data_IF_956758330245
#
_entry.id   IF_956758330245
#
_cell.length_a   1.000
_cell.length_b   1.000
_cell.length_c   1.000
_cell.angle_alpha   90.00
_cell.angle_beta   90.00
_cell.angle_gamma   90.00
#
_symmetry.space_group_name_H-M   'P 1'
#
loop_
_entity.id
_entity.type
_entity.pdbx_description
1 polymer ?
#
# COMPACT_ATOMS: atom_id res chain seq x y z
N UNK A 1 19.26 15.99 -3.08
CA UNK A 1 18.62 14.76 -2.31
C UNK A 1 17.94 13.57 -2.58
N UNK A 2 17.93 12.46 -2.92
CA UNK A 2 17.62 11.36 -3.24
C UNK A 2 16.40 11.25 -2.70
N UNK A 3 14.51 11.17 -3.04
CA UNK A 3 13.92 11.20 -2.12
C UNK A 3 13.94 9.49 -1.50
N UNK A 4 14.21 9.14 -0.26
CA UNK A 4 13.91 7.67 0.27
C UNK A 4 12.32 7.23 -0.05
N UNK A 5 12.56 6.07 -0.49
CA UNK A 5 11.09 5.13 -0.73
C UNK A 5 10.41 4.95 0.45
N UNK A 6 9.32 5.20 1.07
CA UNK A 6 8.69 4.60 2.25
C UNK A 6 8.92 3.51 2.45
N UNK A 7 9.28 2.64 3.72
CA UNK A 7 9.46 1.12 3.99
C UNK A 7 7.93 0.66 3.50
N UNK A 8 6.64 1.30 3.41
CA UNK A 8 5.26 1.13 3.32
C UNK A 8 4.85 0.32 1.78
N UNK A 9 5.68 1.40 0.97
CA UNK A 9 5.50 1.25 -0.57
C UNK A 9 6.42 0.14 -0.70
N UNK A 10 7.82 0.00 -0.25
CA UNK A 10 8.79 -1.11 -0.65
C UNK A 10 8.38 -2.42 -0.10
N UNK A 11 7.02 -2.52 0.78
CA UNK A 11 6.30 -3.50 1.15
C UNK A 11 5.38 -3.96 0.12
N UNK A 12 4.40 -2.99 -0.53
CA UNK A 12 3.66 -3.53 -1.42
C UNK A 12 4.63 -3.75 -2.65
N UNK A 13 5.52 -3.44 -3.22
CA UNK A 13 6.42 -4.14 -4.32
C UNK A 13 6.44 -5.56 -4.09
N UNK A 14 6.86 -5.86 -3.16
CA UNK A 14 6.87 -7.28 -2.39
C UNK A 14 5.79 -8.05 -2.59
N UNK A 15 4.63 -7.39 -2.52
CA UNK A 15 3.42 -8.08 -2.40
C UNK A 15 2.89 -8.18 -4.03
N UNK A 16 2.87 -7.51 -4.60
CA UNK A 16 3.52 -7.49 -6.30
C UNK A 16 3.98 -8.72 -6.90
N UNK A 17 5.76 -8.68 -5.75
CA UNK A 17 6.42 -9.69 -6.18
C UNK A 17 5.76 -11.52 -5.69
N UNK A 18 4.44 -11.53 -5.09
CA UNK A 18 3.80 -12.78 -5.10
C UNK A 18 4.05 -13.20 -3.31
N UNK A 19 4.36 -11.80 -2.52
CA UNK A 19 4.33 -12.30 -0.97
C UNK A 19 3.36 -12.39 -0.48
N UNK A 20 2.75 -12.57 0.22
CA UNK A 20 1.54 -12.61 1.70
C UNK A 20 1.60 -10.67 1.87
N UNK A 21 0.90 -10.35 2.46
CA UNK A 21 0.67 -8.96 3.36
C UNK A 21 1.70 -9.39 4.53
N UNK A 22 1.29 -10.40 5.22
CA UNK A 22 2.53 -10.47 6.16
C UNK A 22 3.58 -10.94 6.46
N UNK A 23 3.88 -11.52 5.35
CA UNK A 23 5.64 -11.86 5.00
C UNK A 23 6.23 -10.43 4.82
N UNK A 24 5.68 -9.36 3.85
CA UNK A 24 6.20 -8.40 3.31
C UNK A 24 6.26 -7.33 4.24
N UNK A 25 5.30 -7.09 5.24
CA UNK A 25 4.83 -6.57 6.71
C UNK A 25 6.70 -7.15 7.54
N UNK A 26 6.91 -8.42 7.84
CA UNK A 26 8.04 -9.40 8.65
C UNK A 26 9.02 -8.48 7.66
N UNK A 27 9.23 -8.59 6.50
CA UNK A 27 10.55 -8.44 5.50
C UNK A 27 11.09 -6.94 5.94
N UNK A 28 10.09 -6.20 6.05
CA UNK A 28 9.92 -4.70 5.78
C UNK A 28 9.98 -3.77 6.86
N UNK A 29 9.91 -4.90 8.57
CA UNK A 29 9.69 -4.21 9.70
C UNK A 29 8.27 -3.17 9.96
N UNK A 30 7.27 -4.00 9.48
CA UNK A 30 6.38 -2.92 9.61
C UNK A 30 5.40 -3.74 9.97
N UNK A 31 4.21 -3.10 10.65
CA UNK A 31 2.85 -3.26 10.64
C UNK A 31 2.24 -4.02 9.74
N UNK A 32 1.16 -5.09 9.75
CA UNK A 32 0.79 -5.96 8.41
C UNK A 32 -0.30 -4.72 8.17
N UNK A 33 -1.30 -4.24 8.96
CA UNK A 33 -2.32 -3.33 9.20
C UNK A 33 -1.76 -1.88 8.30
N UNK A 34 -0.41 -2.32 8.18
CA UNK A 34 0.14 -0.45 7.35
C UNK A 34 0.43 -1.04 5.78
N UNK A 35 0.62 -2.53 5.72
CA UNK A 35 0.48 -2.71 4.09
C UNK A 35 -1.22 -2.84 3.84
N UNK A 36 -2.02 -3.34 4.02
CA UNK A 36 -3.41 -3.22 4.04
C UNK A 36 -3.29 -1.79 3.97
N UNK A 37 -3.75 -1.35 4.64
CA UNK A 37 -3.71 0.72 4.34
C UNK A 37 -3.47 0.77 3.06
N UNK A 38 -1.66 0.88 2.38
CA UNK A 38 -1.27 1.03 1.70
C UNK A 38 -2.00 0.67 0.50
N UNK A 39 -1.91 -1.17 0.09
CA UNK A 39 -2.83 -1.48 -0.65
C UNK A 39 -4.45 -0.97 -1.17
N UNK A 40 -5.07 -0.47 -0.15
CA UNK A 40 -6.52 0.04 0.01
C UNK A 40 -6.07 1.42 -0.88
N UNK A 41 -4.68 2.38 -0.43
CA UNK A 41 -4.65 3.37 -1.29
C UNK A 41 -4.06 3.63 -2.81
N UNK A 42 -3.56 2.59 -2.83
CA UNK A 42 -3.00 2.12 -4.19
C UNK A 42 -4.85 1.56 -5.21
N UNK A 43 -5.07 1.23 -4.80
CA UNK A 43 -6.71 0.46 -5.56
C UNK A 43 -7.26 1.65 -5.52
N UNK A 44 -7.85 2.30 -4.33
CA UNK A 44 -8.32 3.50 -4.76
C UNK A 44 -8.57 4.53 -5.85
N UNK A 45 -6.95 4.75 -6.12
CA UNK A 45 -6.38 5.80 -6.79
C UNK A 45 -6.53 5.23 -8.10
N UNK A 46 -6.50 3.77 -8.20
CA UNK A 46 -6.55 3.23 -9.61
C UNK A 46 -8.45 3.08 -9.93
N UNK A 47 -9.20 2.86 -8.97
CA UNK A 47 -10.70 3.12 -9.21
C UNK A 47 -11.17 4.10 -9.43
N UNK A 48 -10.38 5.34 -8.88
CA UNK A 48 -10.52 6.75 -8.90
C UNK A 48 -11.87 7.08 -7.55
N UNK A 49 -11.37 6.48 -6.89
CA UNK A 49 -12.37 6.46 -5.26
C UNK A 49 -12.01 6.81 -3.93
N UNK A 50 -12.38 7.48 -3.19
CA UNK A 50 -11.34 7.82 -1.84
C UNK A 50 -11.06 6.42 -1.11
N UNK A 51 -9.73 6.24 -0.87
CA UNK A 51 -9.15 5.71 0.09
C UNK A 51 -9.76 5.04 1.19
N UNK A 52 -10.60 6.00 2.23
CA UNK A 52 -10.86 5.65 3.10
C UNK A 52 -12.75 5.47 3.48
N UNK A 53 -13.20 6.15 2.80
CA UNK A 53 -14.66 6.09 2.58
C UNK A 53 -15.24 5.65 1.61
N UNK A 54 -14.55 5.22 0.17
CA UNK A 54 -14.59 4.23 -0.71
C UNK A 54 -16.09 4.75 -2.16
N UNK A 55 -15.81 6.07 -1.63
CA UNK A 55 -16.64 6.88 -2.81
C UNK A 55 -15.88 7.37 -3.67
N UNK A 56 -16.19 7.36 -4.80
CA UNK A 56 -16.15 7.98 -6.22
C UNK A 56 -15.40 9.03 -6.00
N UNK A 57 -14.54 9.57 -6.72
CA UNK A 57 -14.16 11.04 -6.85
C UNK A 57 -14.66 11.44 -8.09
N UNK A 58 -15.65 12.05 -7.82
CA UNK A 58 -16.43 13.17 -8.88
C UNK A 58 -15.39 13.98 -9.56
N UNK A 59 -15.31 14.32 -10.79
CA UNK A 59 -14.58 15.62 -10.98
C UNK A 59 -15.38 16.52 -11.20
#
# INVERSE_FOLDING_TARGET
MKRAIPKTYQAVEWVGKGLTAAQAARKMEISESSVYAALRKLRAKDLGCCPTCGQKIRK
#
